data_IF_882887666644
#
_entry.id   IF_882887666644
#
_cell.length_a   1.000
_cell.length_b   1.000
_cell.length_c   1.000
_cell.angle_alpha   90.00
_cell.angle_beta   90.00
_cell.angle_gamma   90.00
#
_symmetry.space_group_name_H-M   'P 1'
#
loop_
_entity.id
_entity.type
_entity.pdbx_description
1 polymer ?
#
# COMPACT_ATOMS: atom_id res chain seq x y z
N UNK A 1 4.77 2.41 -6.54
CA UNK A 1 5.36 3.34 -5.23
C UNK A 1 6.64 3.56 -4.91
N UNK A 2 6.46 4.93 -4.57
CA UNK A 2 8.21 5.59 -4.38
C UNK A 2 9.10 5.07 -3.25
N UNK A 3 10.19 5.14 -3.66
CA UNK A 3 11.36 4.53 -2.86
C UNK A 3 11.08 5.46 -1.21
N UNK A 4 10.74 6.54 -1.21
CA UNK A 4 10.62 7.11 0.06
C UNK A 4 8.99 7.52 0.41
N UNK A 5 7.98 6.60 -0.07
CA UNK A 5 6.72 6.31 0.47
C UNK A 5 5.57 7.27 0.51
N UNK A 6 6.82 8.76 -0.10
CA UNK A 6 5.55 10.04 -0.25
C UNK A 6 4.20 10.11 -1.11
N UNK A 7 4.23 8.68 -2.15
CA UNK A 7 2.63 8.48 -2.32
C UNK A 7 1.64 7.44 -1.85
N UNK A 8 2.04 6.72 -0.80
CA UNK A 8 1.42 5.58 -0.19
C UNK A 8 0.53 5.73 -0.10
N UNK A 9 -0.34 6.66 0.22
CA UNK A 9 -1.91 6.69 0.23
C UNK A 9 -2.25 6.71 -0.84
N UNK A 10 -1.90 7.00 -2.25
CA UNK A 10 -2.61 6.92 -3.35
C UNK A 10 -2.21 5.09 -4.07
N UNK A 11 -0.80 4.88 -3.84
CA UNK A 11 -0.37 3.63 -4.07
C UNK A 11 -1.46 2.19 -3.28
N UNK A 12 -1.53 2.56 -1.89
CA UNK A 12 -2.25 2.01 -0.96
C UNK A 12 -4.07 2.08 -1.61
N UNK A 13 -4.61 2.97 -1.97
CA UNK A 13 -5.73 3.02 -2.63
C UNK A 13 -6.09 2.28 -4.44
N UNK A 14 -5.60 2.61 -4.86
CA UNK A 14 -4.69 1.64 -6.27
C UNK A 14 -4.94 0.31 -6.46
N UNK A 15 -3.99 -0.41 -5.28
CA UNK A 15 -3.95 -1.74 -5.08
C UNK A 15 -5.24 -2.58 -4.47
N UNK A 16 -5.57 -1.55 -3.54
CA UNK A 16 -7.22 -2.27 -2.86
C UNK A 16 -8.24 -1.94 -3.89
N UNK A 17 -7.98 -1.24 -4.96
CA UNK A 17 -9.13 -0.98 -5.73
C UNK A 17 -8.59 -2.69 -6.83
N UNK A 18 -7.63 -2.30 -7.28
CA UNK A 18 -7.69 -3.29 -8.55
C UNK A 18 -7.72 -4.39 -7.96
N UNK A 19 -7.44 -4.98 -6.99
CA UNK A 19 -7.81 -5.98 -5.98
C UNK A 19 -9.36 -6.48 -6.14
N UNK A 20 -10.07 -5.41 -5.30
CA UNK A 20 -11.45 -5.40 -5.88
C UNK A 20 -12.25 -5.53 -7.02
N UNK A 21 -11.53 -4.83 -7.89
CA UNK A 21 -12.40 -5.08 -9.25
C UNK A 21 -11.81 -6.59 -9.76
N UNK A 22 -10.66 -7.43 -9.71
CA UNK A 22 -10.51 -8.53 -9.52
C UNK A 22 -11.05 -9.44 -8.90
N UNK A 23 -12.34 -9.27 -7.71
CA UNK A 23 -12.40 -10.49 -6.59
C UNK A 23 -10.96 -10.53 -5.69
N UNK A 24 -10.09 -10.14 -5.88
CA UNK A 24 -9.15 -10.56 -5.14
C UNK A 24 -8.53 -9.82 -3.97
N UNK A 25 -9.66 -9.02 -3.12
CA UNK A 25 -9.82 -8.30 -2.17
C UNK A 25 -9.14 -9.21 -0.42
N UNK A 26 -9.68 -10.69 -0.76
CA UNK A 26 -9.65 -11.36 0.08
C UNK A 26 -8.33 -12.07 0.38
N UNK A 27 -7.11 -11.97 -0.44
CA UNK A 27 -6.13 -12.25 -0.57
C UNK A 27 -5.14 -11.14 0.29
N UNK A 28 -5.62 -9.82 -0.07
CA UNK A 28 -5.09 -9.02 0.41
C UNK A 28 -5.34 -8.48 2.39
N UNK A 29 -6.42 -9.62 2.28
CA UNK A 29 -6.72 -9.26 3.56
C UNK A 29 -5.94 -10.85 4.31
N UNK A 30 -5.06 -10.74 5.35
CA UNK A 30 -4.71 -11.78 6.41
C UNK A 30 -6.11 -12.92 6.62
N UNK A 31 -6.08 -13.89 5.81
CA UNK A 31 -6.85 -15.16 5.91
C UNK A 31 -5.88 -16.29 6.22
N UNK A 32 -5.13 -16.04 7.07
CA UNK A 32 -4.03 -17.44 7.69
C UNK A 32 -4.63 -18.42 8.34
N UNK A 33 -6.62 -18.15 8.50
CA UNK A 33 -7.13 -19.49 9.16
C UNK A 33 -8.34 -20.09 8.47
N UNK A 34 -8.83 -19.75 7.42
CA UNK A 34 -10.33 -19.75 7.15
C UNK A 34 -10.08 -20.56 5.70
N UNK A 35 -9.22 -20.76 5.22
CA UNK A 35 -9.10 -21.26 3.69
C UNK A 35 -9.20 -22.87 3.86
N UNK A 36 -8.69 -22.85 4.89
CA UNK A 36 -8.58 -25.06 5.38
C UNK A 36 -9.81 -25.31 5.96
N UNK A 37 -10.70 -24.22 6.92
CA UNK A 37 -11.43 -24.80 7.69
C UNK A 37 -12.65 -24.26 7.55
N UNK A 38 -12.87 -23.64 6.63
CA UNK A 38 -14.35 -22.81 6.18
C UNK A 38 -15.03 -22.76 4.94
N UNK A 39 -13.96 -23.27 3.67
CA UNK A 39 -14.88 -23.18 2.55
C UNK A 39 -14.86 -24.61 2.25
N UNK A 40 -14.68 -25.35 2.93
CA UNK A 40 -15.76 -26.79 2.61
C UNK A 40 -15.62 -28.12 3.92
N UNK A 41 -17.23 -26.80 4.21
CA UNK A 41 -18.24 -28.24 5.18
C UNK A 41 -17.76 -29.79 4.12
N UNK A 42 -17.29 -30.57 5.03
CA UNK A 42 -17.29 -31.58 4.40
C UNK A 42 -18.64 -32.68 3.74
N UNK A 43 -19.22 -32.02 3.27
CA UNK A 43 -20.35 -32.33 2.67
C UNK A 43 -19.71 -33.23 0.98
N UNK A 44 -19.36 -34.35 0.67
CA UNK A 44 -19.04 -35.30 -0.61
C UNK A 44 -19.41 -34.02 -1.71
N UNK A 45 -18.06 -33.20 -1.99
CA UNK A 45 -17.65 -32.76 -3.44
C UNK A 45 -16.61 -33.52 -3.60
N UNK A 46 -17.37 -34.06 -5.10
CA UNK A 46 -15.92 -35.02 -5.93
C UNK A 46 -14.69 -34.13 -5.56
N UNK A 47 -13.95 -34.71 -5.35
CA UNK A 47 -12.21 -34.82 -5.49
C UNK A 47 -11.64 -33.90 -6.34
N UNK A 48 -12.36 -34.07 -7.31
CA UNK A 48 -11.47 -33.50 -8.49
C UNK A 48 -12.20 -31.61 -8.18
N UNK A 49 -13.37 -31.39 -7.97
CA UNK A 49 -13.96 -29.90 -7.67
C UNK A 49 -13.57 -29.41 -6.39
N UNK A 50 -12.54 -30.04 -5.55
CA UNK A 50 -11.37 -30.06 -4.59
C UNK A 50 -10.69 -28.92 -5.08
N UNK A 51 -10.07 -30.16 -5.73
CA UNK A 51 -8.38 -29.82 -6.65
C UNK A 51 -8.83 -28.19 -7.02
N UNK A 52 -9.92 -28.45 -8.48
CA UNK A 52 -10.14 -27.17 -9.45
C UNK A 52 -10.15 -25.90 -8.04
N UNK A 53 -10.62 -25.91 -7.05
CA UNK A 53 -11.13 -24.47 -6.70
C UNK A 53 -9.80 -24.54 -5.58
N UNK A 54 -8.74 -25.28 -5.52
CA UNK A 54 -7.16 -25.26 -4.78
C UNK A 54 -6.59 -24.60 -5.82
N UNK A 55 -6.07 -24.92 -6.99
CA UNK A 55 -5.61 -24.55 -8.10
C UNK A 55 -6.26 -23.06 -8.47
N UNK A 56 -7.16 -22.95 -8.54
CA UNK A 56 -8.36 -21.63 -8.37
C UNK A 56 -7.48 -20.48 -7.66
N UNK A 57 -7.46 -21.14 -6.19
CA UNK A 57 -7.18 -20.04 -5.04
C UNK A 57 -5.97 -19.72 -4.95
N UNK A 58 -4.51 -20.63 -5.42
CA UNK A 58 -3.34 -20.27 -5.94
C UNK A 58 -3.45 -19.54 -6.78
N UNK A 59 -3.84 -19.83 -8.32
CA UNK A 59 -3.95 -19.13 -9.23
C UNK A 59 -3.87 -17.02 -9.05
N UNK A 60 -4.94 -17.27 -7.95
CA UNK A 60 -5.75 -15.86 -7.68
C UNK A 60 -4.81 -15.53 -6.49
N UNK A 61 -4.08 -16.21 -5.77
CA UNK A 61 -2.31 -15.50 -5.15
C UNK A 61 -1.28 -15.03 -5.72
N UNK A 62 -0.98 -16.08 -6.50
CA UNK A 62 0.13 -15.66 -7.55
C UNK A 62 -0.23 -14.22 -8.08
N UNK A 63 -1.63 -14.51 -8.96
CA UNK A 63 -1.63 -12.92 -9.98
C UNK A 63 -1.81 -11.43 -9.06
N UNK A 64 -2.02 -11.93 -7.13
CA UNK A 64 -1.94 -10.46 -6.57
C UNK A 64 -0.63 -10.34 -6.18
N UNK A 65 0.06 -11.50 -6.15
CA UNK A 65 1.37 -11.19 -5.49
C UNK A 65 2.60 -10.58 -7.23
N UNK A 66 1.91 -11.01 -8.43
CA UNK A 66 3.06 -10.62 -9.53
C UNK A 66 1.97 -9.48 -9.42
N UNK A 67 1.15 -8.58 -9.18
CA UNK A 67 0.95 -7.27 -9.51
C UNK A 67 0.91 -6.26 -8.78
N UNK A 68 1.60 -6.54 -6.94
CA UNK A 68 2.02 -6.52 -5.96
C UNK A 68 3.45 -6.02 -7.03
N UNK A 69 4.02 -7.12 -6.57
CA UNK A 69 5.75 -6.89 -6.90
C UNK A 69 6.18 -5.97 -8.03
N UNK A 70 5.18 -5.96 -9.76
CA UNK A 70 5.38 -4.92 -10.36
C UNK A 70 5.26 -3.56 -10.32
N UNK A 71 4.52 -3.44 -9.26
CA UNK A 71 4.05 -1.95 -8.80
C UNK A 71 5.22 -1.57 -7.92
N UNK A 72 6.07 -2.35 -6.67
CA UNK A 72 6.98 -1.71 -6.09
C UNK A 72 7.91 -1.61 -6.51
N UNK A 73 8.75 -0.89 -5.46
CA UNK A 73 10.51 -0.18 -5.74
C UNK A 73 11.41 -1.67 -5.60
N UNK A 74 12.38 -1.68 -6.31
CA UNK A 74 13.16 -3.15 -5.91
C UNK A 74 13.67 -3.31 -4.62
N UNK A 75 13.99 -2.75 -3.88
CA UNK A 75 14.22 -2.72 -2.62
C UNK A 75 13.23 -2.81 -1.77
N UNK A 76 12.27 -2.99 -1.57
CA UNK A 76 10.95 -3.00 -1.28
C UNK A 76 10.57 -4.25 -1.31
N UNK A 77 10.95 -5.35 -3.52
CA UNK A 77 10.35 -6.65 -3.32
C UNK A 77 11.28 -7.34 -2.77
N UNK A 78 12.93 -7.43 -2.88
CA UNK A 78 13.81 -7.92 -1.84
C UNK A 78 13.65 -8.36 -0.68
N UNK A 79 12.34 -7.30 0.25
CA UNK A 79 11.86 -7.41 1.29
C UNK A 79 10.74 -8.22 1.97
N UNK A 80 10.19 -8.64 0.37
CA UNK A 80 8.59 -9.09 1.18
C UNK A 80 8.52 -10.37 0.04
N UNK A 81 10.10 -10.87 -0.91
CA UNK A 81 9.66 -11.67 -2.22
C UNK A 81 9.57 -12.89 -1.46
N UNK A 82 10.35 -13.07 -0.44
CA UNK A 82 10.26 -14.68 0.54
C UNK A 82 8.88 -14.91 1.26
N UNK A 83 8.07 -14.00 1.31
CA UNK A 83 6.55 -14.09 1.95
C UNK A 83 5.75 -14.97 1.79
N UNK A 84 5.16 -15.99 2.12
CA UNK A 84 4.37 -17.03 1.50
C UNK A 84 3.51 -16.58 1.23
N UNK A 85 2.24 -15.88 1.73
CA UNK A 85 1.04 -15.25 1.16
C UNK A 85 1.10 -14.49 0.78
N UNK A 86 0.14 -13.67 -0.43
CA UNK A 86 0.10 -12.29 -0.88
C UNK A 86 -0.50 -11.29 0.58
N UNK A 87 -1.30 -11.64 1.10
CA UNK A 87 -1.33 -10.91 2.22
C UNK A 87 -0.28 -10.81 3.49
N UNK A 88 0.53 -11.46 3.81
CA UNK A 88 1.84 -11.40 4.14
C UNK A 88 3.10 -10.17 3.51
N UNK A 89 2.56 -10.47 1.99
CA UNK A 89 3.45 -9.50 1.62
C UNK A 89 2.56 -7.89 1.51
N UNK A 90 1.64 -7.82 1.80
CA UNK A 90 0.78 -7.03 1.55
C UNK A 90 0.96 -6.13 3.01
N UNK A 91 0.64 -6.77 3.95
CA UNK A 91 0.92 -6.62 5.38
C UNK A 91 1.98 -5.90 5.96
N UNK A 92 3.08 -6.84 5.19
CA UNK A 92 4.80 -6.38 5.13
C UNK A 92 4.77 -4.78 4.51
N UNK A 93 4.14 -4.48 3.54
CA UNK A 93 4.44 -3.13 2.91
C UNK A 93 3.54 -2.04 3.43
N UNK A 94 2.35 -2.26 4.06
CA UNK A 94 1.77 -1.57 5.01
C UNK A 94 1.95 -1.05 6.21
N UNK A 95 2.57 -2.02 6.83
CA UNK A 95 3.80 -1.99 7.98
C UNK A 95 4.65 -0.92 7.65
N UNK A 96 5.54 -1.22 6.62
CA UNK A 96 6.65 -0.38 6.42
C UNK A 96 6.15 1.04 5.96
N UNK A 97 4.99 1.52 5.16
CA UNK A 97 4.60 2.65 4.85
C UNK A 97 3.80 3.29 5.36
N UNK A 98 2.93 2.56 6.07
CA UNK A 98 2.28 3.52 6.81
C UNK A 98 2.84 4.48 8.11
N UNK A 99 3.54 3.74 8.86
CA UNK A 99 4.51 4.44 9.84
C UNK A 99 5.23 5.39 9.18
N UNK A 100 5.85 5.28 8.13
CA UNK A 100 6.79 6.04 7.30
C UNK A 100 6.20 7.42 6.61
N UNK A 101 5.18 7.33 6.28
CA UNK A 101 3.75 8.33 6.02
C UNK A 101 3.47 9.48 6.75
N UNK A 102 3.38 8.78 8.47
CA UNK A 102 3.45 9.60 9.41
C UNK A 102 4.51 10.42 9.72
N UNK A 103 5.76 9.76 9.39
CA UNK A 103 6.67 10.18 10.14
C UNK A 103 7.41 11.75 9.44
N UNK A 104 7.25 11.21 7.89
CA UNK A 104 7.57 12.64 6.48
C UNK A 104 6.18 13.55 6.93
N UNK A 105 5.16 13.20 7.12
CA UNK A 105 3.92 14.17 7.19
C UNK A 105 4.46 15.17 8.40
N UNK A 106 5.09 14.67 9.84
CA UNK A 106 5.24 15.38 10.52
C UNK A 106 6.65 15.87 10.56
N UNK A 107 7.33 15.57 9.74
CA UNK A 107 9.04 16.57 9.67
C UNK A 107 8.59 17.56 8.27
N UNK A 108 7.76 17.33 7.35
CA UNK A 108 7.03 18.38 6.51
C UNK A 108 6.20 19.07 7.29
N UNK A 109 5.68 18.76 7.66
CA UNK A 109 4.88 20.05 9.00
C UNK A 109 5.87 20.47 9.60
N UNK A 110 6.47 20.12 10.53
CA UNK A 110 7.80 20.71 11.10
C UNK A 110 8.22 21.82 10.15
N UNK A 111 8.62 21.47 9.24
CA UNK A 111 9.54 22.46 7.61
C UNK A 111 8.44 23.01 7.84
N UNK A 112 7.34 23.24 7.76
CA UNK A 112 6.23 24.16 6.83
C UNK A 112 5.91 25.00 8.18
N UNK A 113 6.29 24.83 9.20
CA UNK A 113 5.88 25.77 10.45
C UNK A 113 7.55 26.64 10.73
N UNK A 114 8.72 25.64 10.16
CA UNK A 114 9.52 26.68 10.57
C UNK A 114 10.30 27.55 9.46
N UNK A 115 9.82 27.48 8.34
CA UNK A 115 9.62 28.02 7.13
C UNK A 115 9.21 29.65 7.76
N UNK A 116 10.45 30.08 7.78
CA UNK A 116 10.21 32.17 7.71
C UNK A 116 10.61 32.69 6.72
N UNK A 117 9.68 33.66 6.01
CA UNK A 117 9.95 34.99 5.57
C UNK A 117 10.87 35.63 5.94
N UNK A 118 11.90 35.64 5.25
CA UNK A 118 13.42 36.67 5.35
C UNK A 118 13.70 38.00 4.53
N UNK A 119 13.13 39.24 5.12
CA UNK A 119 13.62 40.43 4.19
C UNK A 119 14.51 40.05 3.49
N UNK A 120 14.53 40.19 2.01
CA UNK A 120 15.17 40.32 0.85
C UNK A 120 15.14 38.62 -0.10
N UNK A 121 14.54 37.69 0.35
CA UNK A 121 13.93 36.48 -0.07
C UNK A 121 13.33 37.02 -0.95
N UNK A 122 13.17 36.02 -2.05
CA UNK A 122 12.02 36.37 -3.32
C UNK A 122 10.81 35.64 -2.62
N UNK A 123 10.11 36.57 -2.61
CA UNK A 123 8.10 36.14 -2.19
C UNK A 123 7.71 35.13 -2.69
N UNK A 124 7.89 35.27 -4.53
CA UNK A 124 7.63 33.74 -5.15
C UNK A 124 7.78 32.57 -5.00
N UNK A 125 9.13 32.88 -4.83
CA UNK A 125 9.57 31.27 -4.42
C UNK A 125 9.35 30.76 -3.71
N UNK A 126 9.30 31.60 -2.09
CA UNK A 126 8.54 31.22 -0.82
C UNK A 126 7.24 30.87 -0.88
N UNK A 127 6.08 31.55 -1.98
CA UNK A 127 5.02 30.83 -1.61
C UNK A 127 5.05 29.63 -2.46
N UNK A 128 5.56 29.42 -3.50
CA UNK A 128 6.11 28.28 -4.15
C UNK A 128 6.67 27.31 -3.15
N UNK A 129 7.46 27.24 -2.64
CA UNK A 129 7.76 26.62 -1.31
C UNK A 129 6.80 25.89 -0.88
N UNK A 130 6.50 26.81 -0.10
CA UNK A 130 5.05 26.64 0.87
C UNK A 130 4.01 25.59 0.30
N UNK A 131 3.25 26.10 -0.65
CA UNK A 131 2.66 25.40 -1.75
C UNK A 131 3.08 24.16 -1.84
N UNK A 132 4.44 23.71 -2.69
CA UNK A 132 4.94 22.17 -2.67
C UNK A 132 4.74 21.39 -1.33
N UNK A 133 5.09 22.10 -0.19
CA UNK A 133 5.06 21.45 1.49
C UNK A 133 3.59 20.86 1.33
N UNK A 134 2.60 21.87 1.22
CA UNK A 134 1.35 21.93 1.39
C UNK A 134 0.62 20.85 0.50
N UNK A 135 1.31 20.59 -1.09
CA UNK A 135 0.51 19.57 -1.47
C UNK A 135 1.82 18.56 -1.40
N UNK A 136 2.16 18.37 -1.07
CA UNK A 136 3.00 17.35 0.03
C UNK A 136 2.51 16.27 0.98
N UNK A 137 2.24 17.60 1.68
CA UNK A 137 0.93 17.20 2.94
C UNK A 137 -0.31 16.29 2.63
N UNK A 138 -0.77 16.79 1.57
CA UNK A 138 -1.88 16.27 1.08
C UNK A 138 -2.00 15.11 0.51
N UNK A 139 -0.88 14.67 -0.60
CA UNK A 139 0.01 13.43 -0.77
C UNK A 139 -0.58 12.10 0.35
N UNK A 140 0.05 12.84 1.36
CA UNK A 140 0.89 12.41 2.17
C UNK A 140 -1.02 11.91 3.39
N UNK A 141 -1.76 12.28 3.13
CA UNK A 141 -3.27 12.32 3.94
C UNK A 141 -3.47 13.04 4.90
N UNK A 142 -2.58 14.11 5.02
CA UNK A 142 -2.39 15.41 6.28
C UNK A 142 -3.08 16.60 5.60
N UNK A 143 -3.95 16.88 4.55
CA UNK A 143 -4.23 18.25 4.10
C UNK A 143 -4.77 19.47 5.41
N UNK A 144 -3.60 20.50 4.85
CA UNK A 144 -3.45 21.23 5.62
C UNK A 144 -4.88 22.59 5.09
N UNK A 145 -5.78 22.51 6.05
CA UNK A 145 -6.53 23.84 5.81
C UNK A 145 -6.01 25.14 5.71
N UNK A 146 -6.62 26.10 4.32
CA UNK A 146 -5.87 27.65 4.54
C UNK A 146 -6.19 28.25 5.58
#
# INVERSE_FOLDING_TARGET
LLENGANWSDYKARVINHASSKGLRRHLADTDGLIGSTLFPMTDTDGDALDEKWEEYHKQEALTREFIYETIPKSIFVKVRDLPTAAAVWSQIVSTFENRGTLIASDVLTRLQNIRFTEGQDLRAHLTTMKELQESLAQLGHPVDD
#
